data_IF_107610107093
#
_entry.id   IF_107610107093
#
_cell.length_a   1.000
_cell.length_b   1.000
_cell.length_c   1.000
_cell.angle_alpha   90.00
_cell.angle_beta   90.00
_cell.angle_gamma   90.00
#
_symmetry.space_group_name_H-M   'P 1'
#
loop_
_entity.id
_entity.type
_entity.pdbx_description
1 polymer ?
#
# COMPACT_ATOMS: atom_id res chain seq x y z
N UNK A 1 17.47 2.73 -13.85
CA UNK A 1 16.30 3.79 -14.65
C UNK A 1 15.05 3.20 -14.38
N UNK A 2 14.63 1.91 -15.13
CA UNK A 2 13.74 1.70 -16.12
C UNK A 2 13.03 0.86 -14.58
N UNK A 3 13.40 0.18 -13.88
CA UNK A 3 12.69 -0.36 -12.63
C UNK A 3 11.86 0.70 -11.71
N UNK A 4 12.17 1.86 -11.59
CA UNK A 4 11.66 3.09 -10.56
C UNK A 4 10.26 3.23 -11.18
N UNK A 5 10.43 3.48 -12.45
CA UNK A 5 9.35 4.13 -13.63
C UNK A 5 8.04 3.11 -13.11
N UNK A 6 8.51 1.81 -13.39
CA UNK A 6 7.44 0.83 -13.51
C UNK A 6 6.83 0.99 -11.88
N UNK A 7 7.59 0.59 -11.25
CA UNK A 7 6.70 1.17 -9.45
C UNK A 7 5.94 2.03 -9.48
N UNK A 8 6.58 3.31 -9.79
CA UNK A 8 5.52 4.61 -10.08
C UNK A 8 4.27 4.41 -10.69
N UNK A 9 4.57 3.62 -11.78
CA UNK A 9 3.48 3.30 -12.47
C UNK A 9 2.24 2.44 -12.03
N UNK A 10 2.84 1.27 -11.33
CA UNK A 10 2.10 0.34 -10.92
C UNK A 10 1.11 1.00 -9.10
N UNK A 11 2.30 2.19 -8.61
CA UNK A 11 1.23 2.66 -7.20
C UNK A 11 0.06 3.56 -7.95
N UNK A 12 0.51 4.19 -8.99
CA UNK A 12 -0.58 4.61 -9.45
C UNK A 12 -2.28 4.44 -10.31
N UNK A 13 -1.60 2.64 -11.01
CA UNK A 13 -2.92 1.75 -11.14
C UNK A 13 -3.30 1.40 -10.63
N UNK A 14 -2.74 0.54 -9.03
CA UNK A 14 -3.24 0.27 -7.95
C UNK A 14 -4.11 0.98 -7.42
N UNK A 15 -3.83 2.39 -6.77
CA UNK A 15 -4.80 3.83 -6.54
C UNK A 15 -5.97 3.90 -6.97
N UNK A 16 -5.55 3.47 -8.55
CA UNK A 16 -7.05 3.93 -9.10
C UNK A 16 -7.95 2.83 -8.99
N UNK A 17 -7.89 1.81 -8.86
CA UNK A 17 -8.31 0.25 -8.51
C UNK A 17 -8.83 0.11 -7.01
N UNK A 18 -8.22 1.02 -6.07
CA UNK A 18 -8.69 1.02 -4.66
C UNK A 18 -10.27 2.21 -5.27
N UNK A 19 -10.17 3.52 -5.55
CA UNK A 19 -11.21 4.38 -6.26
C UNK A 19 -12.26 3.63 -5.82
N UNK A 20 -12.16 2.65 -7.55
CA UNK A 20 -13.36 2.08 -7.89
C UNK A 20 -14.22 1.07 -7.05
N UNK A 21 -13.00 0.61 -5.95
CA UNK A 21 -13.39 -0.46 -5.13
C UNK A 21 -14.43 0.12 -3.70
N UNK A 22 -14.10 1.43 -3.43
CA UNK A 22 -15.10 2.30 -2.55
C UNK A 22 -15.92 2.76 -3.41
N UNK A 23 -15.96 2.91 -4.71
CA UNK A 23 -17.49 3.28 -5.22
C UNK A 23 -18.35 1.94 -5.19
N UNK A 24 -17.89 0.76 -5.75
CA UNK A 24 -18.81 -0.11 -5.48
C UNK A 24 -19.00 -0.62 -3.87
N UNK A 25 -18.40 -0.35 -3.02
CA UNK A 25 -18.67 -0.38 -1.62
C UNK A 25 -19.89 0.14 -1.07
N UNK A 26 -20.00 1.62 -1.63
CA UNK A 26 -20.73 2.90 -1.40
C UNK A 26 -21.77 2.53 -2.06
N UNK A 27 -22.03 1.78 -3.15
CA UNK A 27 -23.12 1.66 -3.59
C UNK A 27 -23.58 0.24 -3.02
N UNK A 28 -23.30 -0.57 -2.30
CA UNK A 28 -23.34 -1.99 -1.97
C UNK A 28 -24.64 -2.32 -0.92
N UNK A 29 -24.98 -0.80 -0.28
CA UNK A 29 -26.14 -0.77 0.83
C UNK A 29 -27.28 -0.67 0.68
N UNK A 30 -27.92 -0.77 -0.87
CA UNK A 30 -29.11 -1.02 -1.57
C UNK A 30 -29.39 -2.43 -1.89
N UNK A 31 -28.31 -3.00 -2.42
CA UNK A 31 -29.20 -4.09 -3.34
C UNK A 31 -28.26 -5.57 -2.71
N UNK A 32 -28.90 -6.59 -2.75
CA UNK A 32 -27.67 -7.72 -2.54
C UNK A 32 -27.34 -7.96 -3.56
N UNK A 33 -27.38 -7.83 -4.62
CA UNK A 33 -26.17 -8.57 -5.76
C UNK A 33 -25.13 -7.39 -5.72
N UNK A 34 -25.36 -6.29 -5.29
CA UNK A 34 -24.27 -5.66 -5.12
C UNK A 34 -23.48 -5.69 -4.21
N UNK A 35 -23.82 -5.91 -2.91
CA UNK A 35 -23.16 -6.96 -1.23
C UNK A 35 -22.35 -8.33 -2.00
N UNK A 36 -22.92 -8.94 -2.56
CA UNK A 36 -21.90 -10.34 -3.39
C UNK A 36 -20.52 -9.29 -4.18
N UNK A 37 -20.89 -8.47 -5.27
CA UNK A 37 -19.84 -7.66 -5.85
C UNK A 37 -19.17 -7.35 -5.54
N UNK A 38 -19.50 -6.58 -3.73
CA UNK A 38 -18.63 -5.86 -3.26
C UNK A 38 -17.87 -6.75 -2.23
N UNK A 39 -18.10 -7.87 -2.09
CA UNK A 39 -17.13 -9.22 -1.15
C UNK A 39 -16.23 -9.39 -2.35
N UNK A 40 -16.42 -9.68 -3.51
CA UNK A 40 -15.48 -10.42 -4.53
C UNK A 40 -14.94 -9.46 -5.05
N UNK A 41 -15.22 -7.92 -5.15
CA UNK A 41 -14.22 -6.68 -5.40
C UNK A 41 -13.49 -6.69 -4.38
N UNK A 42 -13.67 -6.54 -3.20
CA UNK A 42 -12.69 -6.50 -2.28
C UNK A 42 -11.69 -7.61 -1.81
N UNK A 43 -11.84 -8.94 -2.15
CA UNK A 43 -11.45 -10.16 -2.03
C UNK A 43 -10.29 -9.56 -3.22
N UNK A 44 -10.72 -9.79 -4.01
CA UNK A 44 -9.52 -9.31 -5.14
C UNK A 44 -8.53 -8.44 -5.38
N UNK A 45 -9.06 -6.76 -4.41
CA UNK A 45 -8.42 -6.17 -4.13
C UNK A 45 -7.60 -6.26 -3.03
N UNK A 46 -7.66 -6.98 -2.21
CA UNK A 46 -6.90 -7.42 -1.32
C UNK A 46 -5.88 -8.15 -1.89
N UNK A 47 -5.71 -9.70 -2.51
CA UNK A 47 -4.69 -10.17 -3.10
C UNK A 47 -4.36 -9.22 -4.46
N UNK A 48 -4.41 -8.46 -4.40
CA UNK A 48 -3.65 -7.39 -5.85
C UNK A 48 -2.95 -6.25 -4.80
N UNK A 49 -3.50 -5.69 -3.63
CA UNK A 49 -2.66 -5.05 -2.59
C UNK A 49 -1.40 -5.86 -1.88
N UNK A 50 -1.68 -7.36 -1.64
CA UNK A 50 -0.60 -8.17 -1.13
C UNK A 50 0.90 -8.43 -2.48
N UNK A 51 0.21 -8.57 -3.63
CA UNK A 51 0.80 -8.48 -4.88
C UNK A 51 1.49 -7.29 -5.11
N UNK A 52 1.41 -6.04 -4.95
CA UNK A 52 1.78 -5.12 -4.77
C UNK A 52 2.42 -4.50 -4.01
N UNK A 53 2.41 -5.01 -2.35
CA UNK A 53 2.99 -4.68 -1.71
C UNK A 53 4.96 -5.40 -1.83
N UNK A 54 4.45 -6.82 -2.08
CA UNK A 54 5.96 -7.60 -2.10
C UNK A 54 6.60 -7.01 -3.30
N UNK A 55 5.60 -6.70 -4.49
CA UNK A 55 6.76 -5.35 -5.54
C UNK A 55 7.25 -4.54 -5.01
N UNK A 56 6.35 -3.58 -3.93
CA UNK A 56 7.03 -2.75 -3.92
C UNK A 56 8.61 -2.98 -2.83
N UNK A 57 8.30 -3.72 -1.65
CA UNK A 57 9.40 -4.28 -0.93
C UNK A 57 10.41 -4.86 -1.61
N UNK A 58 10.33 -5.53 -2.40
CA UNK A 58 11.82 -5.82 -3.64
C UNK A 58 12.13 -4.62 -4.09
N UNK A 59 11.48 -3.82 -5.06
CA UNK A 59 11.97 -2.89 -5.33
C UNK A 59 12.50 -2.20 -4.53
N UNK A 60 12.03 -1.79 -3.17
CA UNK A 60 13.19 -0.84 -2.39
C UNK A 60 14.39 -1.70 -1.52
N UNK A 61 14.06 -3.22 -1.30
CA UNK A 61 15.41 -3.90 -1.11
C UNK A 61 16.42 -4.15 -2.45
N UNK A 62 15.98 -3.69 -3.85
CA UNK A 62 17.20 -3.88 -4.55
C UNK A 62 17.40 -2.59 -4.88
N UNK A 63 16.81 -1.68 -4.48
CA UNK A 63 17.22 0.09 -4.49
C UNK A 63 18.25 0.10 -3.71
N UNK A 64 17.81 -0.29 -2.09
CA UNK A 64 18.84 -0.14 -1.12
C UNK A 64 20.36 -0.49 -1.67
N UNK A 65 20.16 -1.92 -2.14
CA UNK A 65 21.50 -2.30 -2.62
C UNK A 65 22.12 -1.57 -4.11
N UNK A 66 21.55 -0.87 -5.24
CA UNK A 66 21.74 -0.55 -6.29
C UNK A 66 21.68 1.15 -6.72
N UNK A 67 20.86 1.97 -5.93
CA UNK A 67 20.47 2.75 -5.60
C UNK A 67 20.85 3.95 -4.43
N UNK A 68 22.28 4.83 -4.55
CA UNK A 68 22.68 5.48 -3.56
C UNK A 68 21.77 6.67 -3.25
N UNK A 69 20.98 7.09 -4.17
CA UNK A 69 19.55 7.92 -3.96
C UNK A 69 18.13 6.85 -3.71
N UNK A 70 17.65 7.40 -2.81
CA UNK A 70 16.36 7.14 -1.70
C UNK A 70 15.24 7.26 -2.70
N UNK A 71 15.10 7.89 -4.17
CA UNK A 71 14.48 8.26 -5.01
C UNK A 71 13.47 7.50 -5.94
N UNK A 72 14.05 6.28 -5.41
CA UNK A 72 13.74 4.72 -6.37
C UNK A 72 12.20 4.70 -6.27
N UNK A 73 11.53 5.30 -5.18
CA UNK A 73 10.02 4.63 -4.95
C UNK A 73 9.45 6.31 -4.26
N UNK A 74 8.00 6.99 -5.13
CA UNK A 74 7.95 8.23 -4.48
C UNK A 74 6.77 7.76 -2.80
N UNK A 75 7.49 8.32 -2.06
CA UNK A 75 6.90 7.51 -0.95
C UNK A 75 5.75 8.56 -0.72
N UNK A 76 5.46 9.51 -1.07
CA UNK A 76 4.07 10.25 -0.88
C UNK A 76 3.39 9.43 -1.99
N UNK A 77 3.41 8.61 -2.81
CA UNK A 77 2.45 8.02 -3.54
C UNK A 77 1.73 6.57 -2.62
N UNK A 78 2.83 5.74 -2.09
CA UNK A 78 2.62 4.70 -1.50
C UNK A 78 1.59 5.48 0.06
N UNK A 79 2.05 6.26 0.43
CA UNK A 79 1.20 7.05 1.54
C UNK A 79 0.08 7.00 0.82
N UNK A 80 -0.27 8.00 -0.11
CA UNK A 80 -1.42 7.83 -1.11
C UNK A 80 -2.52 6.88 -0.81
N UNK A 81 -1.71 5.58 -1.59
CA UNK A 81 -2.28 4.53 -1.36
C UNK A 81 -2.80 4.24 0.14
N UNK A 82 -2.00 3.96 1.16
CA UNK A 82 -2.21 4.00 2.29
C UNK A 82 -3.99 4.46 2.78
N UNK A 83 -3.80 5.91 2.69
CA UNK A 83 -4.88 6.42 2.93
C UNK A 83 -6.46 5.73 2.07
N UNK A 84 -5.95 5.58 0.80
CA UNK A 84 -6.90 5.05 0.17
C UNK A 84 -7.84 3.87 0.77
N UNK A 85 -6.69 2.89 1.69
CA UNK A 85 -6.88 1.51 1.80
C UNK A 85 -7.58 2.01 3.08
N UNK A 86 -7.36 2.95 4.03
CA UNK A 86 -8.07 2.87 5.32
C UNK A 86 -9.50 3.92 4.92
N UNK A 87 -10.01 4.39 3.99
CA UNK A 87 -11.20 4.65 3.35
C UNK A 87 -12.21 4.04 3.11
N UNK A 88 -10.85 2.47 2.54
CA UNK A 88 -11.68 1.63 1.71
C UNK A 88 -11.98 0.04 2.96
N UNK A 89 -11.41 0.50 3.77
CA UNK A 89 -11.21 -0.23 5.44
C UNK A 89 -12.77 0.21 6.00
N UNK A 90 -12.84 1.67 6.35
CA UNK A 90 -13.86 2.58 6.52
C UNK A 90 -15.03 1.47 5.69
N UNK A 91 -15.00 1.92 4.73
CA UNK A 91 -16.54 2.05 4.11
C UNK A 91 -17.12 0.17 4.64
N UNK A 92 -15.69 -0.95 4.09
CA UNK A 92 -16.11 -1.93 4.56
C UNK A 92 -16.81 -2.40 5.92
N UNK A 93 -16.39 -1.63 7.21
CA UNK A 93 -17.00 -1.69 8.61
C UNK A 93 -18.12 -1.39 8.94
N UNK A 94 -18.66 -0.59 8.00
CA UNK A 94 -20.02 -0.08 7.50
C UNK A 94 -20.95 -1.54 6.99
N UNK A 95 -20.42 -1.83 6.85
CA UNK A 95 -21.22 -3.36 5.88
C UNK A 95 -21.40 -4.50 7.00
N UNK A 96 -21.50 -4.90 7.47
CA UNK A 96 -21.45 -6.10 8.76
C UNK A 96 -21.17 -7.40 7.49
N UNK A 97 -21.79 -7.78 6.73
CA UNK A 97 -21.39 -9.05 5.90
C UNK A 97 -20.41 -8.91 4.97
N UNK A 98 -19.79 -7.41 4.39
CA UNK A 98 -18.40 -7.36 3.62
C UNK A 98 -17.73 -7.45 4.50
N UNK A 99 -17.40 -6.74 6.16
CA UNK A 99 -16.64 -6.99 6.85
C UNK A 99 -16.19 -8.68 7.69
N UNK A 100 -17.45 -8.67 7.63
CA UNK A 100 -16.97 -10.37 8.37
C UNK A 100 -16.40 -11.35 7.14
N UNK A 101 -16.71 -11.25 5.90
CA UNK A 101 -16.04 -11.88 4.96
C UNK A 101 -14.48 -11.53 4.68
N UNK A 102 -13.93 -10.17 4.44
CA UNK A 102 -13.06 -9.65 4.02
C UNK A 102 -12.07 -8.39 5.27
N UNK A 103 -12.86 -8.15 6.55
CA UNK A 103 -12.50 -7.07 7.25
C UNK A 103 -10.94 -7.85 7.71
N UNK A 104 -10.69 -8.93 8.47
CA UNK A 104 -9.38 -9.37 8.43
C UNK A 104 -8.49 -9.22 7.25
N UNK A 105 -9.06 -10.23 6.12
CA UNK A 105 -7.70 -9.74 5.40
C UNK A 105 -7.36 -7.95 5.03
N UNK A 106 -8.47 -6.89 4.92
CA UNK A 106 -8.05 -5.78 4.88
C UNK A 106 -7.21 -5.48 5.94
N UNK A 107 -7.68 -5.37 7.24
CA UNK A 107 -6.51 -4.97 8.45
C UNK A 107 -5.47 -5.81 8.71
N UNK A 108 -5.09 -6.73 7.95
CA UNK A 108 -4.02 -7.40 7.43
C UNK A 108 -3.17 -6.65 6.60
N UNK A 109 -3.90 -6.36 5.41
CA UNK A 109 -3.22 -5.93 4.14
C UNK A 109 -2.93 -4.14 4.39
N UNK A 110 -3.71 -3.15 5.36
CA UNK A 110 -3.24 -1.86 5.98
C UNK A 110 -2.15 -1.86 7.09
N UNK A 111 -2.40 -3.07 7.64
CA UNK A 111 -1.03 -3.57 8.86
C UNK A 111 0.67 -3.27 7.72
N UNK A 112 0.56 -4.37 6.55
CA UNK A 112 1.65 -4.35 5.69
C UNK A 112 1.69 -3.27 4.94
N UNK A 113 0.71 -2.39 4.50
CA UNK A 113 1.47 -1.42 4.04
C UNK A 113 1.73 0.31 5.11
N UNK A 114 1.36 0.18 6.58
CA UNK A 114 1.81 0.58 7.52
C UNK A 114 3.29 0.46 7.61
N UNK A 115 3.76 -0.51 7.62
CA UNK A 115 5.23 -1.10 8.28
C UNK A 115 5.99 -0.33 6.44
N UNK A 116 5.50 -0.89 5.39
CA UNK A 116 6.41 -0.34 4.01
C UNK A 116 6.59 1.25 4.31
N UNK A 117 5.32 1.84 4.53
CA UNK A 117 5.49 3.28 4.81
C UNK A 117 6.43 3.57 5.92
N UNK A 118 6.39 3.05 7.14
CA UNK A 118 7.32 2.75 8.18
C UNK A 118 8.57 3.15 7.45
N UNK A 119 9.22 1.43 6.78
CA UNK A 119 10.42 1.40 6.16
C UNK A 119 11.06 2.39 5.42
N UNK A 120 9.92 3.00 4.49
CA UNK A 120 10.16 3.51 3.39
C UNK A 120 10.51 5.08 3.81
N UNK A 121 10.03 5.73 5.03
CA UNK A 121 10.25 6.78 5.39
C UNK A 121 11.26 6.84 6.64
N UNK A 122 12.13 5.74 7.05
CA UNK A 122 13.06 5.57 7.78
C UNK A 122 14.52 5.78 6.79
N UNK A 123 14.45 5.15 5.41
CA UNK A 123 15.18 5.10 4.67
C UNK A 123 15.04 6.61 4.12
N UNK A 124 13.81 7.05 3.92
CA UNK A 124 14.29 8.19 3.16
C UNK A 124 14.63 9.53 4.19
N UNK A 125 14.64 9.30 5.12
CA UNK A 125 15.60 10.28 6.42
C UNK A 125 16.71 10.42 6.34
N UNK A 126 17.12 11.91 5.77
CA UNK A 126 18.77 12.14 5.81
C UNK A 126 18.81 12.14 7.12
N UNK A 127 18.59 12.54 8.31
CA UNK A 127 19.23 12.63 9.62
C UNK A 127 19.02 11.09 10.30
N UNK A 128 18.27 10.48 9.84
CA UNK A 128 18.31 9.22 10.82
C UNK A 128 19.77 8.30 9.82
N UNK A 129 19.93 8.73 8.25
CA UNK A 129 20.83 7.92 7.65
C UNK A 129 22.38 8.28 7.95
N UNK A 130 22.29 9.31 8.42
CA UNK A 130 23.59 10.38 8.85
C UNK A 130 23.57 9.55 10.41
N UNK A 131 23.15 9.52 11.06
CA UNK A 131 22.83 8.58 12.43
C UNK A 131 23.47 7.40 12.70
N UNK A 132 22.76 6.37 11.44
CA UNK A 132 23.23 4.98 11.15
C UNK A 132 24.79 5.40 10.40
N UNK A 133 24.74 5.96 10.02
CA UNK A 133 26.58 5.91 9.65
C UNK A 133 27.08 6.42 10.51
N UNK A 134 26.77 7.21 11.51
CA UNK A 134 27.41 7.57 12.64
C UNK A 134 27.93 6.64 13.39
N UNK A 135 26.37 5.90 13.64
CA UNK A 135 26.69 4.32 14.32
C UNK A 135 27.08 3.45 13.89
N UNK A 136 26.98 3.15 13.26
CA UNK A 136 28.15 2.09 12.48
C UNK A 136 29.32 2.04 12.10
N UNK A 137 30.00 3.39 12.61
CA UNK A 137 31.54 3.38 12.57
C UNK A 137 31.79 4.14 10.91
N UNK A 138 30.94 4.32 10.03
CA UNK A 138 31.46 4.81 8.73
C UNK A 138 31.03 6.40 8.79
N UNK A 139 32.15 6.94 9.28
CA UNK A 139 33.23 8.44 8.82
C UNK A 139 34.17 7.52 8.91
N UNK A 140 35.13 7.64 7.66
CA UNK A 140 35.27 8.92 6.37
C UNK A 140 34.27 8.45 5.36
#
# INVERSE_FOLDING_TARGET
MTTCAVANNNCVSFSKRIESSIEILKNAGTLSFLTVRAVFTTLTMSVLGLYFLSGARQIFEKCGDSCPSVDCIDIEKVRSVRDRLITMSDAISQLAVVDFFTGKLVRKMLTDWDDLVEDMTIATDAEFRELISQVAGKIA
#
